data_IF_588167238398
#
_entry.id   IF_588167238398
#
_cell.length_a   1.000
_cell.length_b   1.000
_cell.length_c   1.000
_cell.angle_alpha   90.00
_cell.angle_beta   90.00
_cell.angle_gamma   90.00
#
_symmetry.space_group_name_H-M   'P 1'
#
loop_
_entity.id
_entity.type
_entity.pdbx_description
1 polymer ?
#
# COMPACT_ATOMS: atom_id res chain seq x y z
N UNK A 1 -21.79 3.26 8.07
CA UNK A 1 -20.11 3.14 8.37
C UNK A 1 -19.03 2.47 7.25
N UNK A 2 -18.49 2.41 6.16
CA UNK A 2 -17.73 1.64 5.73
C UNK A 2 -16.37 1.07 6.18
N UNK A 3 -16.24 0.16 5.97
CA UNK A 3 -15.21 -1.05 6.77
C UNK A 3 -14.00 -0.71 6.14
N UNK A 4 -12.75 -0.81 6.39
CA UNK A 4 -11.62 -0.58 5.87
C UNK A 4 -10.31 -1.78 6.71
N UNK A 5 -10.02 -2.83 5.87
CA UNK A 5 -9.41 -3.98 5.95
C UNK A 5 -7.55 -3.36 6.30
N UNK A 6 -6.68 -3.88 6.96
CA UNK A 6 -5.42 -3.38 6.71
C UNK A 6 -4.77 -4.78 6.95
N UNK A 7 -4.23 -4.92 5.70
CA UNK A 7 -2.77 -6.20 5.56
C UNK A 7 -1.38 -6.06 6.22
N UNK A 8 -0.83 -6.88 5.95
CA UNK A 8 0.85 -6.71 6.58
C UNK A 8 1.19 -5.00 6.64
N UNK A 9 1.47 -4.87 7.42
CA UNK A 9 2.16 -3.23 6.84
C UNK A 9 3.42 -3.01 5.96
N UNK A 10 3.38 -1.86 5.31
CA UNK A 10 4.84 -1.56 4.15
C UNK A 10 5.92 -1.54 4.60
N UNK A 11 5.94 -1.17 6.13
CA UNK A 11 7.28 -1.39 6.72
C UNK A 11 7.59 -2.80 7.27
N UNK A 12 7.07 -3.79 6.95
CA UNK A 12 7.50 -5.31 7.02
C UNK A 12 8.08 -5.57 5.95
N UNK A 13 9.19 -6.42 6.54
CA UNK A 13 9.24 -7.56 5.30
C UNK A 13 9.42 -9.30 5.35
N UNK A 14 9.92 -9.87 4.31
CA UNK A 14 10.08 -11.49 5.33
C UNK A 14 10.64 -11.63 7.10
N UNK A 15 12.07 -11.04 6.58
CA UNK A 15 12.94 -10.96 8.25
C UNK A 15 12.24 -10.53 9.47
N UNK A 16 11.19 -9.43 8.76
CA UNK A 16 10.58 -8.56 10.43
C UNK A 16 9.86 -9.59 10.82
N UNK A 17 8.68 -10.26 9.88
CA UNK A 17 7.79 -11.38 9.92
C UNK A 17 8.40 -12.66 10.54
N UNK A 18 9.53 -12.97 10.41
CA UNK A 18 10.11 -14.80 11.33
C UNK A 18 10.15 -13.64 12.91
N UNK A 19 11.23 -12.78 13.05
CA UNK A 19 11.38 -12.31 14.09
C UNK A 19 10.01 -11.75 15.02
N UNK A 20 8.72 -11.64 14.81
CA UNK A 20 7.70 -11.01 15.51
C UNK A 20 6.83 -12.73 15.10
N UNK A 21 7.30 -14.40 14.83
CA UNK A 21 6.86 -15.12 14.55
C UNK A 21 6.14 -15.40 13.87
N UNK A 22 5.74 -15.05 12.60
CA UNK A 22 5.17 -15.74 11.45
C UNK A 22 5.73 -15.71 9.95
N UNK A 23 5.61 -17.71 10.30
CA UNK A 23 6.11 -18.42 9.17
C UNK A 23 6.13 -18.15 7.57
N UNK A 24 5.52 -17.59 7.46
CA UNK A 24 4.76 -16.95 6.20
C UNK A 24 5.52 -16.10 5.74
N UNK A 25 5.91 -15.88 4.23
CA UNK A 25 6.54 -14.93 3.41
C UNK A 25 5.43 -13.65 3.36
N UNK A 26 5.92 -12.16 3.42
CA UNK A 26 4.63 -11.12 3.09
C UNK A 26 4.04 -11.30 2.38
N UNK A 27 4.05 -12.07 0.79
CA UNK A 27 3.12 -12.39 0.03
C UNK A 27 2.05 -13.08 0.22
N UNK A 28 2.23 -14.44 1.17
CA UNK A 28 1.44 -15.13 1.77
C UNK A 28 0.54 -14.80 2.71
N UNK A 29 0.96 -14.29 3.44
CA UNK A 29 0.23 -13.52 4.62
C UNK A 29 -0.51 -12.77 4.02
N UNK A 30 -0.40 -12.20 2.89
CA UNK A 30 -1.10 -10.27 2.43
C UNK A 30 -2.45 -11.20 1.99
N UNK A 31 -1.63 -12.27 0.87
CA UNK A 31 -2.66 -13.17 0.27
C UNK A 31 -3.59 -13.80 1.71
N UNK A 32 -3.45 -14.38 2.38
CA UNK A 32 -4.48 -14.65 3.62
C UNK A 32 -4.94 -14.09 3.84
N UNK A 33 -4.34 -12.94 4.19
CA UNK A 33 -5.23 -11.24 4.86
C UNK A 33 -6.77 -11.16 3.92
N UNK A 34 -6.28 -10.91 2.46
CA UNK A 34 -7.02 -10.84 1.67
C UNK A 34 -8.51 -11.60 1.38
N UNK A 35 -8.32 -13.31 1.71
CA UNK A 35 -9.41 -13.90 1.92
C UNK A 35 -10.12 -13.65 3.10
N UNK A 36 -9.43 -13.40 3.93
CA UNK A 36 -10.56 -13.03 5.22
C UNK A 36 -11.00 -12.41 4.76
N UNK A 37 -10.53 -10.63 4.77
CA UNK A 37 -11.18 -9.42 4.10
C UNK A 37 -12.64 -9.83 3.61
N UNK A 38 -12.30 -10.41 2.10
CA UNK A 38 -13.37 -10.91 0.79
C UNK A 38 -14.59 -11.75 2.11
N UNK A 39 -14.11 -12.75 3.11
CA UNK A 39 -15.17 -13.60 3.71
C UNK A 39 -15.54 -13.00 4.65
N UNK A 40 -15.19 -11.51 4.94
CA UNK A 40 -15.70 -10.69 6.17
C UNK A 40 -16.59 -9.50 5.48
N UNK A 41 -16.60 -9.78 3.99
CA UNK A 41 -16.93 -8.82 3.05
C UNK A 41 -17.22 -6.77 3.69
N UNK A 42 -16.11 -7.00 3.83
CA UNK A 42 -14.99 -5.74 4.39
C UNK A 42 -15.25 -4.82 2.94
N UNK A 43 -15.52 -3.27 3.37
CA UNK A 43 -16.12 -2.89 1.81
C UNK A 43 -14.11 -1.83 1.15
N UNK A 44 -13.06 -2.14 2.02
CA UNK A 44 -11.97 -2.05 0.70
C UNK A 44 -11.11 -2.35 2.09
N UNK A 45 -9.96 -2.83 1.32
CA UNK A 45 -8.53 -3.61 1.85
C UNK A 45 -7.25 -2.35 1.61
N UNK A 46 -6.29 -2.68 2.65
CA UNK A 46 -4.81 -1.76 2.34
C UNK A 46 -4.11 -3.03 2.22
N UNK A 47 -3.34 -2.85 1.24
CA UNK A 47 -2.31 -3.57 1.01
C UNK A 47 -1.21 -2.37 0.50
N UNK A 48 0.68 -3.21 0.24
CA UNK A 48 1.52 -2.29 -0.30
C UNK A 48 0.93 -2.14 -2.25
N UNK A 49 2.03 -1.29 -2.65
CA UNK A 49 1.95 -1.28 -4.11
C UNK A 49 2.27 -2.70 -5.08
N UNK A 50 3.28 -3.68 -4.03
CA UNK A 50 3.88 -4.47 -4.70
C UNK A 50 2.59 -5.94 -4.82
N UNK A 51 1.87 -5.72 -3.39
CA UNK A 51 0.90 -7.01 -3.73
C UNK A 51 -0.36 -6.58 -4.35
N UNK A 52 -0.92 -5.03 -4.90
CA UNK A 52 -1.93 -4.91 -4.85
C UNK A 52 -2.81 -5.90 -6.53
N UNK A 53 -1.89 -6.40 -7.56
CA UNK A 53 -2.20 -7.21 -8.25
C UNK A 53 -2.72 -8.84 -7.29
N UNK A 54 -1.85 -9.11 -6.90
CA UNK A 54 -2.01 -10.50 -6.17
C UNK A 54 -3.39 -10.13 -5.11
N UNK A 55 -3.66 -9.09 -4.49
CA UNK A 55 -4.57 -8.91 -4.23
C UNK A 55 -5.81 -8.69 -4.26
N UNK A 56 -5.95 -8.03 -5.93
CA UNK A 56 -7.16 -7.83 -6.68
C UNK A 56 -7.28 -9.05 -7.28
N UNK A 57 -6.56 -9.88 -7.64
CA UNK A 57 -7.25 -11.54 -7.90
C UNK A 57 -8.46 -11.41 -6.68
N UNK A 58 -8.16 -11.93 -5.62
CA UNK A 58 -9.02 -12.21 -4.30
C UNK A 58 -9.80 -11.45 -4.04
N UNK A 59 -9.51 -9.99 -3.89
CA UNK A 59 -10.60 -9.21 -3.23
C UNK A 59 -10.99 -8.25 -4.35
N UNK A 60 -12.15 -7.92 -4.68
CA UNK A 60 -12.88 -7.19 -5.73
C UNK A 60 -13.13 -5.98 -5.57
N UNK A 61 -13.33 -5.48 -4.35
CA UNK A 61 -13.49 -3.77 -4.28
C UNK A 61 -12.65 -2.87 -4.22
N UNK A 62 -12.85 -1.80 -3.33
CA UNK A 62 -11.72 -1.23 -3.48
C UNK A 62 -10.34 -1.38 -2.51
N UNK A 63 -8.82 -0.94 -3.31
CA UNK A 63 -7.91 -0.80 -2.82
C UNK A 63 -7.14 0.07 -2.41
N UNK A 64 -7.14 0.56 -1.06
CA UNK A 64 -6.43 1.81 -0.58
C UNK A 64 -4.59 1.25 -0.25
N UNK A 65 -3.73 1.86 -1.44
CA UNK A 65 -2.12 1.62 -0.81
C UNK A 65 -1.60 2.85 -0.73
N UNK A 66 -0.76 2.33 0.43
CA UNK A 66 0.11 3.68 1.16
C UNK A 66 1.74 3.07 0.15
N UNK A 67 2.57 3.67 1.40
CA UNK A 67 4.01 3.25 0.26
C UNK A 67 4.52 4.35 -0.54
N UNK A 68 3.34 4.92 -1.16
CA UNK A 68 3.61 5.61 -2.34
C UNK A 68 4.50 6.84 -2.78
N UNK A 69 5.58 7.07 -3.62
CA UNK A 69 6.70 7.82 -3.60
C UNK A 69 6.31 8.93 -4.83
N UNK A 70 6.69 9.93 -4.92
CA UNK A 70 7.10 10.52 -5.76
C UNK A 70 8.95 11.30 -5.95
N UNK A 71 9.49 10.67 -6.34
CA UNK A 71 10.58 10.85 -6.47
C UNK A 71 11.83 9.89 -6.18
N UNK A 72 12.69 9.99 -5.49
CA UNK A 72 13.28 9.11 -4.62
C UNK A 72 13.22 8.61 -3.28
N UNK A 73 13.35 7.02 -3.34
CA UNK A 73 13.09 6.30 -2.09
C UNK A 73 13.23 6.77 -0.79
N UNK A 74 12.13 6.78 0.15
CA UNK A 74 11.87 6.99 1.47
C UNK A 74 12.50 5.54 1.97
N UNK A 75 13.90 5.67 3.09
CA UNK A 75 14.49 4.88 3.18
C UNK A 75 13.28 3.91 4.77
N UNK A 76 12.79 4.40 5.13
CA UNK A 76 11.57 4.12 6.31
C UNK A 76 10.77 3.07 5.75
N UNK A 77 10.43 2.98 4.28
CA UNK A 77 9.48 1.53 3.70
C UNK A 77 9.91 1.24 2.58
N UNK A 78 10.30 -0.01 3.08
CA UNK A 78 10.76 -1.18 2.49
C UNK A 78 10.09 -1.69 1.14
N UNK A 79 8.71 -1.40 1.28
CA UNK A 79 8.17 -1.95 -0.21
C UNK A 79 7.22 -0.41 -0.58
N UNK A 80 7.98 -0.03 -1.33
CA UNK A 80 7.52 1.63 -1.72
C UNK A 80 7.29 1.46 -3.36
N UNK A 81 6.57 1.97 -3.85
CA UNK A 81 6.76 2.25 -5.30
C UNK A 81 6.42 3.58 -6.13
N UNK A 82 6.24 3.52 -6.77
CA UNK A 82 6.67 5.13 -7.40
C UNK A 82 5.02 5.71 -7.72
N UNK A 83 4.25 6.57 -7.74
CA UNK A 83 3.08 6.66 -7.89
C UNK A 83 2.50 6.33 -9.09
N UNK A 84 3.16 6.38 -10.49
CA UNK A 84 2.25 6.25 -11.53
C UNK A 84 2.53 4.62 -12.19
N UNK A 85 3.15 3.63 -11.36
CA UNK A 85 3.47 2.80 -10.81
C UNK A 85 2.15 1.59 -10.13
N UNK A 86 1.50 2.56 -9.73
CA UNK A 86 0.38 2.05 -8.63
C UNK A 86 -1.35 1.90 -9.15
N UNK A 87 -1.24 0.39 -9.14
CA UNK A 87 -2.98 0.39 -10.18
C UNK A 87 -3.81 -0.10 -9.07
N UNK A 88 -3.89 0.87 -7.74
CA UNK A 88 -5.09 0.57 -6.68
C UNK A 88 -6.25 2.00 -6.99
N UNK A 89 -7.14 1.43 -6.68
CA UNK A 89 -8.26 2.73 -6.38
C UNK A 89 -7.89 4.16 -5.83
N UNK A 90 -6.78 4.16 -4.60
CA UNK A 90 -6.66 4.94 -3.61
C UNK A 90 -5.27 4.73 -3.46
N UNK A 91 -4.40 6.03 -3.40
CA UNK A 91 -3.37 6.00 -2.74
C UNK A 91 -3.18 7.26 -1.69
N UNK A 92 -2.19 6.50 -0.72
CA UNK A 92 -2.41 7.18 0.31
C UNK A 92 -0.71 7.76 0.27
N UNK A 93 -0.41 9.18 0.14
CA UNK A 93 0.94 9.83 -0.15
C UNK A 93 0.81 11.22 0.87
N UNK A 94 2.35 10.86 1.94
CA UNK A 94 2.19 11.59 2.73
C UNK A 94 3.58 12.61 2.94
N UNK A 95 4.11 12.15 3.44
CA UNK A 95 6.00 12.68 3.53
C UNK A 95 6.32 13.14 2.04
N UNK A 96 5.78 12.62 0.95
CA UNK A 96 6.28 13.12 -0.29
C UNK A 96 5.73 14.19 -0.63
N UNK A 97 4.86 14.65 0.08
CA UNK A 97 3.89 15.85 -0.35
C UNK A 97 4.22 17.17 0.87
N UNK A 98 4.65 16.66 2.29
CA UNK A 98 4.87 17.74 3.68
C UNK A 98 5.84 17.21 3.87
N UNK A 99 7.13 17.10 3.64
CA UNK A 99 8.23 16.82 4.18
C UNK A 99 9.61 17.86 3.54
N UNK A 100 9.29 18.48 2.24
CA UNK A 100 10.40 19.06 1.62
C UNK A 100 9.63 20.21 0.78
N UNK A 101 10.15 21.33 0.80
CA UNK A 101 9.27 22.68 -0.39
C UNK A 101 8.38 22.90 0.12
N UNK A 102 7.67 23.33 -1.07
CA UNK A 102 6.43 24.35 -1.18
C UNK A 102 5.02 22.99 -1.84
N UNK A 103 4.67 22.57 -0.70
CA UNK A 103 3.10 21.64 -0.72
C UNK A 103 2.22 21.76 -1.38
N UNK A 104 2.07 23.06 -2.07
CA UNK A 104 0.86 23.44 -3.09
C UNK A 104 2.11 22.65 -4.51
N UNK A 105 3.00 23.00 -4.77
CA UNK A 105 3.92 22.99 -6.26
C UNK A 105 4.05 21.33 -6.08
N UNK A 106 4.14 20.56 -4.92
CA UNK A 106 4.45 19.05 -4.71
C UNK A 106 3.15 18.35 -5.17
N UNK A 107 1.70 18.84 -4.64
CA UNK A 107 0.26 18.36 -5.23
C UNK A 107 0.47 18.78 -6.65
N UNK A 108 0.80 19.72 -7.27
CA UNK A 108 0.86 20.12 -9.11
C UNK A 108 1.73 18.72 -9.37
N UNK A 109 2.76 19.05 -9.31
CA UNK A 109 3.66 17.70 -9.72
C UNK A 109 3.34 16.42 -9.27
N UNK A 110 2.60 16.19 -8.48
CA UNK A 110 2.11 14.65 -7.90
C UNK A 110 0.89 14.72 -9.05
N UNK A 111 -0.37 15.23 -9.59
CA UNK A 111 -1.55 15.55 -10.14
C UNK A 111 -0.91 15.03 -11.48
N UNK A 112 -0.33 15.89 -12.25
CA UNK A 112 0.84 16.21 -13.43
C UNK A 112 0.84 14.53 -13.81
N UNK A 113 2.10 13.94 -12.75
CA UNK A 113 2.22 12.58 -12.99
C UNK A 113 1.30 11.07 -12.86
N UNK A 114 0.40 11.76 -12.44
CA UNK A 114 -1.14 10.55 -12.32
C UNK A 114 -2.51 10.63 -13.30
N UNK A 115 -1.86 11.67 -14.30
CA UNK A 115 -2.61 11.96 -15.25
C UNK A 115 -1.91 10.93 -16.06
#
# INVERSE_FOLDING_TARGET
TRIVGVTTLTSLNNNDLKLIGYNKSVKNLVAHQAKLAKKANLDALVCSPYEVSAVRKIFKKEIITPGVQIGKKNYDQKRSMEAEKVNSDWLVIGRAITARGNIKKNIQNLIEKLR
#
